data_IF_928656681316
#
_entry.id   IF_928656681316
#
_cell.length_a   1.000
_cell.length_b   1.000
_cell.length_c   1.000
_cell.angle_alpha   90.00
_cell.angle_beta   90.00
_cell.angle_gamma   90.00
#
_symmetry.space_group_name_H-M   'P 1'
#
loop_
_entity.id
_entity.type
_entity.pdbx_description
1 polymer ?
#
# COMPACT_ATOMS: atom_id res chain seq x y z
N UNK A 1 6.12 0.61 14.72
CA UNK A 1 5.25 1.94 13.99
C UNK A 1 5.64 1.01 12.63
N UNK A 2 4.56 1.08 11.70
CA UNK A 2 5.10 0.83 10.00
C UNK A 2 5.17 2.27 9.35
N UNK A 3 6.57 1.95 9.27
CA UNK A 3 7.46 2.95 8.13
C UNK A 3 7.14 3.44 7.31
N UNK A 4 6.56 2.20 6.28
CA UNK A 4 5.67 3.11 5.48
C UNK A 4 4.32 3.86 5.30
N UNK A 5 3.65 3.39 5.96
CA UNK A 5 2.62 4.01 6.52
C UNK A 5 3.26 5.80 6.54
N UNK A 6 3.91 5.50 7.75
CA UNK A 6 4.85 7.12 7.83
C UNK A 6 5.50 8.11 6.30
N UNK A 7 6.15 7.28 5.82
CA UNK A 7 6.92 7.53 4.13
C UNK A 7 5.50 7.67 3.30
N UNK A 8 4.47 7.18 3.25
CA UNK A 8 3.09 7.26 2.18
C UNK A 8 2.78 8.56 2.87
N UNK A 9 2.08 8.86 4.05
CA UNK A 9 2.14 10.30 5.10
C UNK A 9 2.87 11.22 4.52
N UNK A 10 3.90 11.30 4.63
CA UNK A 10 4.71 12.13 4.53
C UNK A 10 4.90 12.98 2.93
N UNK A 11 4.56 11.54 1.84
CA UNK A 11 4.64 12.31 0.90
C UNK A 11 2.98 12.57 0.29
N UNK A 12 2.28 12.47 1.04
CA UNK A 12 1.27 13.20 0.55
C UNK A 12 1.03 14.49 1.41
N UNK A 13 1.48 14.42 2.42
CA UNK A 13 1.56 16.11 3.56
C UNK A 13 2.41 16.94 2.22
N UNK A 14 3.53 16.57 1.72
CA UNK A 14 4.12 16.88 0.25
C UNK A 14 3.64 17.67 -0.34
N UNK A 15 2.31 16.71 -1.59
CA UNK A 15 1.90 17.13 -2.48
C UNK A 15 0.51 17.98 -2.33
N UNK A 16 0.57 18.26 -1.02
CA UNK A 16 -0.94 19.00 -0.43
C UNK A 16 -0.23 20.17 -0.31
N UNK A 17 1.37 20.65 -0.33
CA UNK A 17 1.88 21.61 0.29
C UNK A 17 2.69 21.91 -0.23
N UNK A 18 2.46 21.68 -1.91
CA UNK A 18 3.88 22.18 -3.24
C UNK A 18 3.55 23.54 -2.52
N UNK A 19 2.93 24.38 -2.43
CA UNK A 19 2.83 25.85 -2.94
C UNK A 19 3.23 26.66 -1.87
N UNK A 20 3.02 26.36 -0.82
CA UNK A 20 3.51 26.62 0.84
C UNK A 20 4.84 26.55 1.05
N UNK A 21 5.39 26.87 2.06
CA UNK A 21 6.89 27.45 2.65
C UNK A 21 6.94 26.21 3.50
N UNK A 22 7.22 25.00 2.99
CA UNK A 22 7.40 23.66 4.24
C UNK A 22 8.61 23.23 4.43
N UNK A 23 8.52 23.47 5.93
CA UNK A 23 10.12 22.59 6.16
C UNK A 23 10.11 21.32 6.26
N UNK A 24 11.50 21.06 6.12
CA UNK A 24 11.91 19.26 6.55
C UNK A 24 11.33 18.43 7.60
N UNK A 25 11.38 19.60 8.65
CA UNK A 25 10.73 18.89 10.22
C UNK A 25 9.56 18.97 9.91
N UNK A 26 8.45 20.10 8.98
CA UNK A 26 7.21 19.66 9.29
C UNK A 26 6.92 18.14 8.37
N UNK A 27 7.61 18.09 7.78
CA UNK A 27 7.66 16.64 6.68
C UNK A 27 7.87 15.27 8.01
N UNK A 28 8.69 15.42 8.45
CA UNK A 28 9.59 13.94 9.21
C UNK A 28 8.66 13.99 10.56
N UNK A 29 7.93 15.55 10.97
CA UNK A 29 6.73 15.22 12.29
C UNK A 29 5.57 14.21 11.90
N UNK A 30 5.11 14.34 10.51
CA UNK A 30 4.18 13.74 9.95
C UNK A 30 4.59 12.27 9.79
N UNK A 31 5.66 11.82 9.69
CA UNK A 31 6.46 10.53 9.80
C UNK A 31 7.06 9.87 11.11
N UNK A 32 6.66 10.89 12.10
CA UNK A 32 7.21 10.73 13.51
C UNK A 32 8.37 10.13 13.80
N UNK A 33 9.50 10.44 12.80
CA UNK A 33 10.70 10.97 12.67
C UNK A 33 11.67 11.96 13.05
N UNK A 34 12.93 12.03 13.28
CA UNK A 34 13.60 12.88 13.47
C UNK A 34 14.19 12.95 11.85
N UNK A 35 14.27 14.68 11.49
CA UNK A 35 14.38 15.08 10.27
C UNK A 35 16.01 14.61 9.71
N UNK A 36 16.78 14.14 10.18
CA UNK A 36 17.88 13.55 10.01
C UNK A 36 17.84 12.18 8.75
N UNK A 37 17.26 11.21 10.22
CA UNK A 37 17.22 10.11 9.64
C UNK A 37 15.53 9.86 8.50
N UNK A 38 14.70 10.84 8.47
CA UNK A 38 13.81 10.80 7.64
C UNK A 38 14.45 11.04 6.37
N UNK A 39 15.27 12.01 6.28
CA UNK A 39 16.34 12.52 4.87
C UNK A 39 16.78 11.33 4.37
N UNK A 40 18.04 10.47 5.31
CA UNK A 40 18.37 9.70 5.02
C UNK A 40 17.30 7.87 4.26
N UNK A 41 16.70 7.62 5.36
CA UNK A 41 15.69 6.59 4.64
C UNK A 41 14.98 7.02 3.11
N UNK A 42 14.16 8.22 3.57
CA UNK A 42 13.99 8.82 1.97
C UNK A 42 14.57 8.69 0.68
N UNK A 43 16.00 8.99 0.88
CA UNK A 43 17.11 9.16 -0.23
C UNK A 43 17.13 7.78 -0.68
N UNK A 44 17.48 7.02 0.46
CA UNK A 44 18.19 5.30 0.32
C UNK A 44 16.78 4.91 -0.24
N UNK A 45 15.57 5.42 -0.07
CA UNK A 45 14.29 4.14 -1.01
C UNK A 45 13.76 4.70 -2.05
N UNK A 46 14.12 6.21 -2.36
CA UNK A 46 14.00 7.04 -3.47
C UNK A 46 15.18 7.20 -4.69
N UNK A 47 16.45 7.11 -3.65
CA UNK A 47 17.56 7.25 -5.04
C UNK A 47 17.57 8.83 -5.41
N UNK A 48 16.91 9.82 -4.69
CA UNK A 48 17.03 11.52 -4.61
C UNK A 48 16.04 12.05 -2.86
N UNK A 49 17.31 13.11 -2.95
CA UNK A 49 16.44 13.89 -1.82
C UNK A 49 15.16 14.45 -2.06
N UNK A 50 14.71 14.36 -0.59
CA UNK A 50 13.34 15.07 -0.15
C UNK A 50 13.17 16.64 -1.38
N UNK A 51 14.16 17.57 -0.78
CA UNK A 51 14.41 19.25 -1.75
C UNK A 51 14.27 18.36 -3.56
N UNK A 52 14.55 17.95 -4.05
CA UNK A 52 14.52 17.29 -5.39
C UNK A 52 13.31 16.96 -5.73
N UNK A 53 12.96 16.00 -4.97
CA UNK A 53 11.11 15.65 -5.14
C UNK A 53 10.07 16.90 -5.20
N UNK A 54 10.65 17.74 -3.98
CA UNK A 54 9.57 19.01 -3.83
C UNK A 54 10.00 20.19 -5.25
N UNK A 55 10.77 20.32 -5.51
CA UNK A 55 11.36 20.66 -6.53
C UNK A 55 10.84 20.29 -8.32
N UNK A 56 11.40 18.63 -8.51
CA UNK A 56 10.71 17.95 -9.69
C UNK A 56 9.29 17.91 -9.66
N UNK A 57 8.57 18.13 -8.42
CA UNK A 57 7.15 18.41 -9.01
C UNK A 57 6.77 20.10 -8.52
N UNK A 58 6.95 20.51 -8.14
CA UNK A 58 6.82 22.22 -8.14
C UNK A 58 7.13 22.40 -9.85
N UNK A 59 8.10 21.95 -10.39
CA UNK A 59 8.32 22.44 -11.93
C UNK A 59 7.36 21.61 -12.41
N UNK A 60 7.16 20.31 -12.34
CA UNK A 60 5.94 19.79 -13.57
C UNK A 60 4.80 20.67 -12.82
N UNK A 61 4.28 21.14 -12.02
CA UNK A 61 2.98 21.58 -12.11
C UNK A 61 2.98 22.89 -12.44
N UNK A 62 4.20 23.79 -12.17
CA UNK A 62 4.54 25.17 -12.86
C UNK A 62 4.44 25.43 -14.10
N UNK A 63 4.96 24.28 -15.00
CA UNK A 63 4.74 23.67 -16.56
C UNK A 63 3.26 23.45 -16.86
N UNK A 64 2.60 22.57 -15.95
CA UNK A 64 0.99 22.94 -16.40
C UNK A 64 0.31 24.31 -16.71
N UNK A 65 0.86 24.98 -15.42
CA UNK A 65 -0.27 26.44 -14.74
C UNK A 65 0.08 27.62 -16.23
N UNK A 66 1.77 27.50 -16.92
CA UNK A 66 1.97 28.38 -17.63
C UNK A 66 1.52 27.91 -19.15
N UNK A 67 0.50 26.83 -18.85
CA UNK A 67 0.26 26.00 -20.49
C UNK A 67 -1.07 26.97 -20.32
N UNK A 68 -2.03 26.99 -19.14
CA UNK A 68 -3.05 27.95 -18.66
C UNK A 68 -3.05 29.57 -19.79
N UNK A 69 -4.19 29.75 -20.28
CA UNK A 69 -4.42 31.16 -21.03
C UNK A 69 -4.08 31.99 -19.57
N UNK A 70 -3.90 33.49 -20.24
CA UNK A 70 -3.09 34.47 -19.41
C UNK A 70 -2.20 34.30 -17.93
N UNK A 71 -1.19 33.28 -18.07
CA UNK A 71 -0.35 32.72 -17.21
C UNK A 71 0.66 33.83 -17.05
N UNK A 72 0.88 34.65 -16.26
CA UNK A 72 2.51 35.56 -16.27
C UNK A 72 3.64 34.52 -15.14
N UNK A 73 4.76 33.98 -15.99
CA UNK A 73 5.58 33.53 -15.67
C UNK A 73 6.21 34.01 -14.01
N UNK A 74 6.09 35.33 -13.69
CA UNK A 74 6.29 35.80 -12.20
C UNK A 74 5.50 35.39 -11.20
N UNK A 75 3.97 35.21 -11.38
CA UNK A 75 3.24 34.81 -10.56
C UNK A 75 2.60 33.46 -10.68
N UNK A 76 3.27 32.16 -11.64
CA UNK A 76 3.63 31.09 -11.67
C UNK A 76 5.09 31.08 -10.08
N UNK A 77 6.22 31.62 -10.80
CA UNK A 77 7.05 31.35 -9.78
C UNK A 77 7.19 31.61 -8.49
N UNK A 78 6.10 32.44 -8.24
CA UNK A 78 5.87 32.84 -6.91
C UNK A 78 5.10 31.68 -6.11
N UNK A 79 4.12 31.45 -7.04
CA UNK A 79 3.37 30.35 -6.53
C UNK A 79 4.03 28.89 -5.81
N UNK A 80 4.85 29.13 -6.75
CA UNK A 80 5.48 27.52 -6.49
C UNK A 80 7.09 28.01 -5.73
N UNK A 81 7.22 28.69 -4.74
CA UNK A 81 8.22 29.51 -3.56
C UNK A 81 9.50 29.94 -4.91
N UNK A 82 9.66 30.57 -5.65
CA UNK A 82 10.76 31.25 -5.66
C UNK A 82 10.85 32.77 -5.62
N UNK A 83 11.96 32.89 -5.36
CA UNK A 83 12.03 34.43 -4.69
C UNK A 83 12.06 35.33 -6.24
N UNK A 84 12.26 35.01 -7.49
CA UNK A 84 12.75 35.85 -8.32
C UNK A 84 11.92 35.06 -9.65
N UNK A 85 11.92 35.92 -10.83
CA UNK A 85 11.70 34.92 -12.01
C UNK A 85 12.59 34.56 -12.30
N UNK A 86 13.95 35.03 -12.67
CA UNK A 86 15.51 34.30 -13.27
C UNK A 86 15.96 33.03 -12.22
N UNK A 87 15.61 33.22 -10.99
CA UNK A 87 16.24 31.77 -10.40
C UNK A 87 14.95 31.06 -10.84
N UNK A 88 13.20 30.99 -11.04
CA UNK A 88 12.42 30.02 -11.71
C UNK A 88 12.87 29.85 -12.89
N UNK A 89 13.36 31.04 -14.14
CA UNK A 89 13.53 30.42 -15.34
C UNK A 89 14.70 29.57 -15.50
N UNK A 90 15.71 29.55 -14.63
CA UNK A 90 17.32 28.53 -14.67
C UNK A 90 16.62 27.24 -14.35
N UNK A 91 15.66 27.22 -13.09
CA UNK A 91 15.46 25.89 -12.42
C UNK A 91 14.69 25.08 -13.71
N UNK A 92 13.69 26.06 -14.37
CA UNK A 92 12.52 25.44 -15.43
C UNK A 92 13.54 25.22 -16.70
N UNK A 93 14.41 25.62 -16.92
CA UNK A 93 15.07 25.41 -18.02
C UNK A 93 16.57 24.34 -17.99
N UNK A 94 16.45 24.16 -16.61
CA UNK A 94 17.63 22.92 -16.21
C UNK A 94 16.40 21.87 -15.97
N UNK A 95 15.54 21.51 -15.71
CA UNK A 95 14.33 20.44 -16.05
C UNK A 95 13.99 20.36 -16.99
N UNK A 96 13.10 21.08 -17.80
CA UNK A 96 12.21 20.63 -19.11
C UNK A 96 13.06 21.32 -20.01
N UNK A 97 14.46 21.61 -20.22
CA UNK A 97 15.21 21.68 -21.47
C UNK A 97 14.17 22.72 -22.11
N UNK A 98 13.52 24.02 -22.12
CA UNK A 98 13.12 24.79 -22.66
C UNK A 98 12.85 26.02 -21.53
N UNK A 99 12.64 27.28 -22.00
CA UNK A 99 12.76 28.09 -20.94
C UNK A 99 10.74 28.48 -20.85
N UNK A 100 10.63 29.02 -19.54
CA UNK A 100 9.51 29.48 -19.62
C UNK A 100 8.63 29.92 -20.65
N UNK A 101 8.94 30.93 -20.83
CA UNK A 101 7.90 31.80 -22.34
C UNK A 101 8.48 30.93 -23.48
N UNK A 102 9.18 29.82 -23.66
CA UNK A 102 8.47 29.17 -24.62
C UNK A 102 7.90 27.23 -24.42
N UNK A 103 7.61 26.96 -23.30
CA UNK A 103 6.81 25.99 -22.99
C UNK A 103 5.36 25.94 -23.58
N UNK A 104 5.41 24.60 -23.84
CA UNK A 104 4.36 24.16 -24.67
C UNK A 104 3.99 22.85 -24.93
N UNK A 105 2.62 22.19 -24.94
CA UNK A 105 2.29 20.81 -24.50
C UNK A 105 2.99 19.75 -24.76
N UNK A 106 3.86 19.68 -26.06
CA UNK A 106 4.37 18.47 -26.38
C UNK A 106 6.40 18.91 -25.84
N UNK A 107 6.88 19.26 -25.40
CA UNK A 107 7.87 19.88 -25.07
C UNK A 107 8.52 19.24 -23.10
N UNK A 108 7.51 19.46 -22.48
CA UNK A 108 7.51 19.62 -20.95
C UNK A 108 7.75 18.45 -20.53
N UNK A 109 8.41 17.82 -19.69
CA UNK A 109 9.21 16.91 -18.78
C UNK A 109 7.66 16.95 -17.57
N UNK A 110 7.48 16.00 -17.57
CA UNK A 110 6.18 15.49 -16.47
C UNK A 110 6.61 14.75 -14.91
N UNK A 111 7.07 15.16 -14.22
CA UNK A 111 6.79 14.41 -13.16
C UNK A 111 6.28 14.04 -12.09
N UNK A 112 5.59 12.54 -12.16
CA UNK A 112 4.17 12.67 -11.34
C UNK A 112 4.49 12.26 -9.64
N UNK A 113 3.70 12.20 -8.93
CA UNK A 113 3.33 12.17 -7.25
C UNK A 113 3.77 10.80 -6.94
N UNK A 114 4.67 10.43 -6.23
CA UNK A 114 5.18 9.04 -6.04
C UNK A 114 4.05 8.21 -5.22
N UNK A 115 3.60 6.85 -5.47
CA UNK A 115 3.11 5.68 -5.05
C UNK A 115 3.41 4.97 -4.41
N UNK A 116 3.93 4.39 -3.07
CA UNK A 116 4.38 3.45 -2.40
C UNK A 116 3.54 1.81 -2.49
N UNK A 117 3.62 0.99 -3.49
CA UNK A 117 2.99 0.37 -3.40
C UNK A 117 4.04 -1.05 -2.60
N UNK A 118 3.77 -1.11 -1.68
CA UNK A 118 5.04 -2.21 -0.70
C UNK A 118 4.52 -3.71 -1.13
N UNK A 119 5.71 -4.12 -1.92
CA UNK A 119 5.72 -6.15 -2.17
C UNK A 119 6.59 -6.41 -1.27
N UNK A 120 6.51 -7.15 -0.22
CA UNK A 120 7.29 -7.95 0.22
C UNK A 120 7.43 -8.99 -0.35
N UNK A 121 9.33 -9.00 -0.30
CA UNK A 121 9.72 -10.19 -1.04
C UNK A 121 10.91 -10.69 -0.21
N UNK A 122 11.25 -11.55 0.31
CA UNK A 122 12.65 -12.00 1.35
C UNK A 122 12.59 -11.84 2.82
N UNK A 123 13.55 -12.43 3.33
CA UNK A 123 13.97 -12.54 5.09
C UNK A 123 14.99 -13.57 5.14
N UNK A 124 15.16 -13.78 6.12
CA UNK A 124 15.91 -14.87 6.36
C UNK A 124 15.00 -16.22 6.21
N UNK A 125 15.69 -17.36 5.84
CA UNK A 125 14.83 -18.53 5.57
C UNK A 125 13.22 -19.19 6.35
N UNK A 126 12.51 -18.62 6.17
CA UNK A 126 11.18 -18.79 6.24
C UNK A 126 11.31 -19.58 4.71
N UNK A 127 10.80 -20.85 4.96
CA UNK A 127 10.27 -21.65 3.38
C UNK A 127 9.13 -20.99 3.10
N UNK A 128 10.57 -20.15 1.85
CA UNK A 128 9.94 -18.96 0.94
C UNK A 128 8.30 -19.86 0.37
N UNK A 129 7.64 -19.09 0.28
CA UNK A 129 6.25 -18.74 -0.85
C UNK A 129 4.67 -19.65 -0.03
N UNK A 130 4.81 -20.20 1.27
CA UNK A 130 3.92 -20.11 1.85
C UNK A 130 2.69 -19.48 1.44
N UNK A 131 2.65 -17.95 1.92
CA UNK A 131 1.87 -17.03 1.47
C UNK A 131 1.32 -16.87 -0.44
N UNK A 132 2.24 -17.47 -1.32
CA UNK A 132 2.37 -17.07 -2.48
C UNK A 132 1.89 -18.60 -2.82
N UNK A 133 1.85 -19.87 -2.17
CA UNK A 133 1.28 -21.05 -2.44
C UNK A 133 -0.12 -21.28 -2.06
N UNK A 134 -0.93 -20.26 -1.10
CA UNK A 134 -2.16 -20.35 -0.95
C UNK A 134 -3.16 -19.93 -2.19
N UNK A 135 -3.96 -20.74 -2.58
CA UNK A 135 -4.65 -20.27 -3.30
C UNK A 135 -5.64 -19.11 -2.70
N UNK A 136 -4.94 -18.12 -2.78
CA UNK A 136 -6.38 -16.76 -2.55
C UNK A 136 -7.25 -16.60 -3.47
N UNK A 137 -8.43 -15.67 -3.04
CA UNK A 137 -9.06 -15.16 -3.73
C UNK A 137 -8.88 -14.08 -4.87
N UNK A 138 -8.67 -14.24 -6.03
CA UNK A 138 -8.54 -13.26 -6.81
C UNK A 138 -9.94 -12.35 -7.53
N UNK A 139 -10.86 -12.33 -7.18
CA UNK A 139 -12.27 -12.42 -7.61
C UNK A 139 -12.51 -10.91 -7.54
N UNK A 140 -11.89 -10.03 -7.47
CA UNK A 140 -11.87 -8.37 -7.45
C UNK A 140 -12.38 -7.69 -8.57
N UNK A 141 -12.84 -8.79 -9.17
CA UNK A 141 -13.69 -8.16 -10.66
C UNK A 141 -14.98 -8.12 -10.91
N UNK A 142 -14.85 -9.02 -10.47
CA UNK A 142 -16.61 -9.74 -10.20
C UNK A 142 -17.64 -8.80 -9.96
N UNK A 143 -17.54 -7.74 -9.48
CA UNK A 143 -18.46 -6.31 -9.71
C UNK A 143 -18.95 -5.90 -10.94
N UNK A 144 -17.63 -5.19 -11.92
CA UNK A 144 -17.33 -4.87 -12.81
C UNK A 144 -18.07 -5.96 -13.92
N UNK A 145 -18.30 -6.91 -13.97
CA UNK A 145 -18.74 -7.91 -14.94
C UNK A 145 -20.05 -8.34 -15.12
N UNK A 146 -20.24 -7.82 -16.07
CA UNK A 146 -22.06 -8.12 -16.20
C UNK A 146 -22.32 -9.14 -16.73
N UNK A 147 -22.20 -10.06 -15.62
CA UNK A 147 -22.62 -11.32 -15.17
C UNK A 147 -24.06 -11.78 -14.39
N UNK A 148 -24.83 -12.64 -14.48
CA UNK A 148 -26.01 -12.70 -13.10
C UNK A 148 -25.43 -12.68 -12.16
N UNK A 149 -25.70 -13.19 -11.26
CA UNK A 149 -25.33 -12.82 -9.37
C UNK A 149 -24.88 -14.57 -9.29
N UNK A 150 -26.12 -15.50 -9.58
CA UNK A 150 -26.05 -16.70 -9.69
C UNK A 150 -24.55 -17.10 -10.37
N UNK A 151 -24.17 -16.77 -11.13
CA UNK A 151 -22.83 -16.53 -11.96
C UNK A 151 -21.85 -16.55 -11.01
N UNK A 152 -21.53 -15.38 -10.53
CA UNK A 152 -20.84 -14.35 -9.39
C UNK A 152 -20.79 -15.33 -8.38
N UNK A 153 -21.64 -16.10 -7.67
CA UNK A 153 -22.10 -17.04 -6.84
C UNK A 153 -21.14 -18.40 -7.26
N UNK A 154 -21.12 -19.17 -8.40
CA UNK A 154 -20.77 -20.02 -8.65
C UNK A 154 -19.46 -20.24 -9.14
N UNK A 155 -18.92 -18.84 -9.44
CA UNK A 155 -17.33 -18.65 -9.48
C UNK A 155 -16.86 -18.45 -8.06
N UNK A 156 -17.83 -17.83 -6.78
CA UNK A 156 -16.94 -17.98 -5.78
C UNK A 156 -16.97 -19.66 -5.22
N UNK A 157 -17.98 -20.05 -5.70
CA UNK A 157 -17.86 -21.47 -5.18
C UNK A 157 -17.10 -22.57 -5.35
N UNK A 158 -16.26 -21.89 -6.98
CA UNK A 158 -16.17 -22.76 -7.38
C UNK A 158 -14.60 -22.73 -7.35
N UNK A 159 -14.05 -21.41 -7.59
CA UNK A 159 -12.80 -20.93 -6.30
C UNK A 159 -12.62 -21.62 -4.70
N UNK A 160 -13.46 -21.64 -4.24
CA UNK A 160 -13.71 -22.51 -2.83
C UNK A 160 -13.59 -23.81 -2.75
N UNK A 161 -13.73 -24.17 -3.84
CA UNK A 161 -13.80 -26.11 -3.95
C UNK A 161 -12.20 -26.12 -4.53
N UNK A 162 -11.34 -24.96 -5.30
CA UNK A 162 -10.21 -25.02 -5.70
C UNK A 162 -9.16 -24.97 -4.14
N UNK A 163 -9.44 -23.73 -3.85
CA UNK A 163 -9.14 -23.34 -2.38
C UNK A 163 -8.92 -24.75 -1.22
N UNK A 164 -10.13 -25.36 -1.05
CA UNK A 164 -10.09 -26.68 -0.23
C UNK A 164 -9.41 -27.58 -0.85
N UNK A 165 -8.45 -27.89 -1.72
CA UNK A 165 -7.67 -28.87 -2.15
C UNK A 165 -6.30 -28.66 -2.21
N UNK A 166 -6.19 -27.40 -2.33
CA UNK A 166 -4.31 -26.58 -2.37
C UNK A 166 -4.38 -26.04 -1.02
N UNK A 167 -4.93 -25.65 -0.44
CA UNK A 167 -4.26 -24.44 0.92
C UNK A 167 -3.84 -25.89 2.27
N UNK A 168 -4.63 -26.79 2.68
CA UNK A 168 -4.50 -28.03 3.34
C UNK A 168 -2.64 -28.25 3.12
N UNK A 169 -2.53 -28.20 2.27
CA UNK A 169 -0.79 -29.05 1.99
C UNK A 169 0.21 -27.45 2.31
N UNK A 170 -0.14 -26.33 2.26
CA UNK A 170 0.26 -25.06 2.23
C UNK A 170 0.32 -24.77 3.89
N UNK A 171 -1.32 -25.07 4.49
CA UNK A 171 -1.33 -25.05 5.89
C UNK A 171 -0.34 -26.32 6.92
N UNK A 172 -0.50 -27.57 6.07
CA UNK A 172 0.95 -28.13 6.87
C UNK A 172 2.02 -27.94 6.66
N UNK A 173 2.67 -27.38 6.10
CA UNK A 173 3.95 -26.48 5.50
C UNK A 173 4.39 -25.24 6.81
N UNK A 174 3.26 -24.92 6.45
CA UNK A 174 3.42 -23.56 7.84
C UNK A 174 3.23 -24.30 9.34
N UNK A 175 2.15 -25.34 9.69
CA UNK A 175 2.77 -25.87 11.04
C UNK A 175 3.29 -26.45 11.18
N UNK A 176 4.54 -27.14 10.13
CA UNK A 176 6.19 -27.55 10.38
C UNK A 176 6.85 -26.14 10.90
N UNK A 177 6.63 -25.59 10.03
CA UNK A 177 7.57 -24.05 10.27
C UNK A 177 7.17 -23.30 11.90
N UNK A 178 5.68 -23.49 12.51
CA UNK A 178 5.54 -23.01 13.61
C UNK A 178 5.85 -23.87 14.80
N UNK A 179 6.31 -25.49 14.46
CA UNK A 179 6.53 -26.35 15.70
C UNK A 179 8.21 -26.38 15.47
N UNK A 180 8.67 -25.99 14.19
CA UNK A 180 10.26 -26.10 14.19
C UNK A 180 11.19 -25.08 15.61
N UNK A 181 11.11 -25.54 16.48
CA UNK A 181 11.93 -25.02 17.35
C UNK A 181 13.40 -24.19 17.30
N UNK A 182 13.78 -24.50 15.78
CA UNK A 182 14.90 -23.56 15.76
C UNK A 182 14.54 -22.40 14.78
N UNK A 183 13.38 -22.17 14.53
CA UNK A 183 12.83 -20.81 14.06
C UNK A 183 12.22 -19.88 15.06
N UNK A 184 12.11 -20.59 16.32
CA UNK A 184 11.36 -20.05 17.46
C UNK A 184 12.44 -19.52 18.95
N UNK A 185 13.71 -19.36 17.81
CA UNK A 185 14.86 -18.50 19.03
C UNK A 185 14.54 -17.55 19.56
N UNK A 186 14.76 -17.19 20.60
CA UNK A 186 14.96 -15.38 21.64
C UNK A 186 15.63 -14.65 20.47
N UNK A 187 16.51 -15.33 19.43
CA UNK A 187 17.06 -14.08 18.32
C UNK A 187 16.25 -13.91 17.52
N UNK A 188 15.22 -14.57 17.27
CA UNK A 188 14.12 -14.58 15.49
C UNK A 188 12.29 -14.64 16.30
N UNK A 189 12.96 -14.54 17.27
CA UNK A 189 11.24 -14.45 18.09
C UNK A 189 10.33 -13.41 18.03
N UNK A 190 10.96 -12.57 17.79
CA UNK A 190 10.02 -11.00 17.43
C UNK A 190 9.86 -10.78 16.30
N UNK A 191 10.99 -11.31 15.05
CA UNK A 191 10.90 -11.34 13.85
C UNK A 191 9.81 -12.25 13.19
N UNK A 192 9.49 -13.96 13.55
CA UNK A 192 9.21 -14.29 12.79
C UNK A 192 7.21 -14.57 13.59
N UNK A 193 7.31 -13.44 14.80
CA UNK A 193 6.13 -13.67 15.37
C UNK A 193 5.35 -12.21 14.36
N UNK A 194 6.19 -11.38 14.22
CA UNK A 194 5.31 -10.39 13.00
C UNK A 194 5.78 -10.82 11.72
N UNK A 195 6.25 -11.79 11.49
CA UNK A 195 5.84 -12.81 10.11
C UNK A 195 4.57 -13.03 10.08
N UNK A 196 3.92 -13.68 11.31
CA UNK A 196 3.17 -15.05 11.48
C UNK A 196 2.00 -13.67 11.18
N UNK A 197 2.12 -13.03 12.52
CA UNK A 197 1.04 -12.17 12.56
C UNK A 197 0.84 -10.95 12.02
N UNK A 198 1.75 -10.43 11.12
CA UNK A 198 1.89 -9.31 10.11
C UNK A 198 1.87 -9.90 8.72
N UNK A 199 2.04 -10.85 8.41
CA UNK A 199 2.25 -11.55 7.57
C UNK A 199 0.99 -12.05 7.03
N UNK A 200 1.12 -13.60 7.82
CA UNK A 200 0.31 -14.69 7.30
C UNK A 200 -1.05 -14.62 7.89
N UNK A 201 -1.53 -13.93 8.86
CA UNK A 201 -3.00 -14.02 9.50
C UNK A 201 -3.37 -12.54 8.77
N UNK A 202 -2.49 -11.35 8.51
CA UNK A 202 -3.12 -10.07 8.20
C UNK A 202 -3.37 -10.57 6.82
N UNK A 203 -2.94 -11.21 6.08
CA UNK A 203 -3.37 -11.99 4.67
C UNK A 203 -5.17 -12.72 4.92
N UNK A 204 -5.10 -13.15 5.82
CA UNK A 204 -6.32 -14.03 5.71
C UNK A 204 -7.18 -13.21 6.73
N UNK A 205 -7.18 -12.31 7.03
CA UNK A 205 -8.06 -11.16 7.42
C UNK A 205 -8.37 -10.39 6.49
N UNK A 206 -7.59 -10.25 5.63
CA UNK A 206 -7.69 -9.22 4.14
C UNK A 206 -8.59 -10.46 3.22
N UNK A 207 -8.17 -11.40 3.04
CA UNK A 207 -8.69 -11.94 2.18
C UNK A 207 -10.44 -12.11 2.27
N UNK A 208 -10.74 -12.71 4.17
CA UNK A 208 -11.74 -12.73 4.55
C UNK A 208 -12.86 -11.49 4.24
N UNK A 209 -12.03 -10.11 4.34
CA UNK A 209 -12.88 -9.18 4.19
C UNK A 209 -13.21 -8.94 2.86
N UNK A 210 -12.47 -9.02 1.63
CA UNK A 210 -12.65 -9.05 0.14
C UNK A 210 -13.77 -9.90 -0.19
N UNK A 211 -13.99 -11.21 0.75
CA UNK A 211 -14.94 -12.10 0.28
C UNK A 211 -16.55 -11.62 0.95
N UNK A 212 -16.29 -11.01 1.54
CA UNK A 212 -17.55 -10.41 2.61
C UNK A 212 -17.97 -9.68 1.91
N UNK A 213 -17.64 -8.26 1.38
CA UNK A 213 -17.41 -7.88 -0.26
C UNK A 213 -18.47 -8.35 -1.32
N UNK A 214 -17.28 -8.96 -1.68
CA UNK A 214 -18.57 -9.97 -2.62
C UNK A 214 -19.92 -10.12 -1.97
N UNK A 215 -20.21 -11.10 -1.12
CA UNK A 215 -20.77 -12.00 -0.39
C UNK A 215 -22.09 -11.10 -0.33
N UNK A 216 -21.66 -9.63 0.39
CA UNK A 216 -22.94 -8.64 0.75
C UNK A 216 -23.34 -7.77 -0.48
N UNK A 217 -22.55 -8.00 -1.65
CA UNK A 217 -23.15 -7.54 -3.51
C UNK A 217 -23.82 -8.33 -3.12
N UNK A 218 -23.71 -9.59 -3.34
CA UNK A 218 -25.09 -10.90 -3.58
C UNK A 218 -25.71 -10.98 -2.60
N UNK A 219 -25.84 -10.49 -1.78
CA UNK A 219 -27.14 -10.80 -0.39
C UNK A 219 -28.25 -10.23 -1.37
N UNK A 220 -28.95 -9.33 -1.87
CA UNK A 220 -30.17 -8.76 -2.08
C UNK A 220 -30.66 -10.03 -3.06
N UNK A 221 -29.78 -11.03 -3.68
CA UNK A 221 -30.08 -12.09 -4.81
C UNK A 221 -30.68 -12.95 -4.08
N UNK A 222 -30.36 -13.31 -3.07
CA UNK A 222 -30.80 -14.61 -2.21
C UNK A 222 -30.28 -15.33 -1.97
N UNK A 223 -29.10 -15.48 -2.84
CA UNK A 223 -28.35 -16.69 -3.05
C UNK A 223 -27.53 -17.12 -2.36
N UNK A 224 -27.41 -16.12 -1.61
CA UNK A 224 -25.56 -16.26 -0.69
C UNK A 224 -26.81 -16.94 0.92
N UNK A 225 -26.17 -18.19 1.63
CA UNK A 225 -26.95 -18.40 2.92
C UNK A 225 -26.29 -18.57 4.13
N UNK A 226 -27.41 -18.23 4.93
CA UNK A 226 -26.96 -17.34 6.44
C UNK A 226 -25.78 -18.24 6.92
N UNK A 227 -25.66 -19.46 7.07
CA UNK A 227 -24.53 -20.23 7.32
C UNK A 227 -23.26 -19.63 6.94
N UNK A 228 -23.25 -18.92 5.40
CA UNK A 228 -21.48 -18.55 5.46
C UNK A 228 -21.27 -17.49 5.87
N UNK A 229 -22.37 -16.70 6.25
CA UNK A 229 -21.67 -15.30 7.19
C UNK A 229 -21.44 -15.84 8.52
N UNK A 230 -22.07 -17.01 9.42
CA UNK A 230 -22.08 -17.53 10.10
C UNK A 230 -20.11 -18.22 10.71
N UNK A 231 -19.86 -18.94 9.38
CA UNK A 231 -18.58 -19.22 9.09
C UNK A 231 -17.80 -18.03 9.12
N UNK A 232 -18.02 -17.13 8.24
CA UNK A 232 -16.84 -15.94 8.10
C UNK A 232 -16.71 -15.34 9.41
N UNK A 233 -17.67 -15.21 10.46
CA UNK A 233 -17.90 -14.98 11.50
C UNK A 233 -16.92 -15.53 12.44
N UNK A 234 -17.04 -16.93 12.60
CA UNK A 234 -16.10 -17.76 13.17
C UNK A 234 -14.78 -17.49 12.45
N UNK A 235 -13.99 -17.72 11.75
CA UNK A 235 -13.07 -17.15 11.39
C UNK A 235 -12.35 -16.20 11.12
N UNK A 236 -13.13 -14.55 11.45
CA UNK A 236 -12.69 -13.61 12.07
C UNK A 236 -12.23 -13.51 13.66
N UNK A 237 -13.13 -14.24 14.13
CA UNK A 237 -13.15 -14.66 15.68
C UNK A 237 -11.93 -15.39 16.03
N UNK A 238 -11.18 -16.61 15.50
CA UNK A 238 -10.47 -17.46 15.52
C UNK A 238 -9.08 -16.77 15.26
N UNK A 239 -9.16 -15.97 14.07
CA UNK A 239 -7.94 -14.99 13.58
C UNK A 239 -7.83 -13.88 14.29
N UNK A 240 -8.32 -13.82 15.46
CA UNK A 240 -8.38 -12.67 16.31
C UNK A 240 -8.17 -13.22 18.03
N UNK A 241 -8.37 -14.39 18.37
CA UNK A 241 -7.77 -15.24 19.37
C UNK A 241 -8.98 -15.52 19.53
N UNK A 242 -10.20 -15.06 19.34
CA UNK A 242 -11.12 -15.65 20.08
C UNK A 242 -12.09 -16.77 19.71
N UNK A 243 -10.93 -18.04 20.61
CA UNK A 243 -11.75 -19.16 20.01
C UNK A 243 -12.29 -19.88 20.39
N UNK A 244 -13.46 -20.55 19.87
CA UNK A 244 -15.11 -21.07 20.16
C UNK A 244 -14.99 -22.61 20.83
N UNK A 245 -13.39 -22.97 20.89
CA UNK A 245 -12.78 -24.24 20.85
C UNK A 245 -12.66 -23.98 22.30
N UNK A 246 -13.52 -24.53 23.28
CA UNK A 246 -13.09 -25.09 24.82
C UNK A 246 -12.13 -25.34 24.97
N UNK A 247 -10.98 -26.55 24.45
CA UNK A 247 -10.24 -26.98 24.36
C UNK A 247 -9.06 -26.21 24.04
N UNK A 248 -8.60 -25.14 23.32
CA UNK A 248 -8.09 -24.23 23.16
C UNK A 248 -8.01 -22.81 23.95
N UNK A 249 -9.15 -22.93 24.77
CA UNK A 249 -9.00 -21.59 25.46
C UNK A 249 -7.94 -21.81 27.04
N UNK A 250 -7.47 -23.49 27.63
CA UNK A 250 -6.85 -23.04 28.86
C UNK A 250 -5.40 -23.61 28.29
N UNK A 251 -4.85 -23.25 27.18
CA UNK A 251 -3.16 -23.61 26.80
C UNK A 251 -2.88 -21.83 26.22
N UNK A 252 -3.66 -20.95 26.24
CA UNK A 252 -3.74 -19.70 26.04
C UNK A 252 -3.19 -18.65 27.51
N UNK A 253 -3.77 -18.89 28.45
CA UNK A 253 -3.83 -18.61 29.87
C UNK A 253 -2.53 -18.63 30.72
#
# INVERSE_FOLDING_TARGET
MNWIQSLSKAISYIENHLTDDISIDDISSQAYSSSSHFQFVFHVVMGFTIGEYIRNRRLSLAAQDLLQPNSKILDVAMRYQYDSQESFSKAFTRFHGTSPSKAHSGKLKQFHPLSINLTIQGGFDMPYNLINEFYWNDLGELNNENITDDEKYKRIVNWAGRARGKNPTVFDALTEWVLDDCQWTNDKLTENEQILMQGVFAWFKNQNAKLRELLLALEPSGVVNAAVWGALDRFDDELSGHTHDKQLHDVVA
#
